data_IF_609872872584
#
_entry.id   IF_609872872584
#
_cell.length_a   1.000
_cell.length_b   1.000
_cell.length_c   1.000
_cell.angle_alpha   90.00
_cell.angle_beta   90.00
_cell.angle_gamma   90.00
#
_symmetry.space_group_name_H-M   'P 1'
#
loop_
_entity.id
_entity.type
_entity.pdbx_description
1 polymer ?
#
# COMPACT_ATOMS: atom_id res chain seq x y z
N UNK A 1 -15.03 18.94 -19.27
CA UNK A 1 -13.91 18.13 -18.49
C UNK A 1 -14.50 17.89 -17.61
N UNK A 2 -14.85 17.27 -16.74
CA UNK A 2 -15.19 16.93 -15.17
C UNK A 2 -13.94 16.95 -14.31
N UNK A 3 -13.67 18.10 -13.23
CA UNK A 3 -12.49 17.93 -12.44
C UNK A 3 -12.82 17.12 -10.83
N UNK A 4 -12.01 16.87 -10.28
CA UNK A 4 -12.26 15.95 -9.18
C UNK A 4 -11.42 16.29 -8.09
N UNK A 5 -11.84 16.64 -7.29
CA UNK A 5 -10.53 16.60 -6.13
C UNK A 5 -10.26 15.69 -5.18
N UNK A 6 -8.83 15.24 -5.41
CA UNK A 6 -8.40 14.15 -4.33
C UNK A 6 -7.32 13.99 -3.52
N UNK A 7 -8.15 13.09 -2.65
CA UNK A 7 -7.13 13.45 -1.71
C UNK A 7 -6.46 12.23 -0.84
N UNK A 8 -4.59 11.61 -0.72
CA UNK A 8 -4.25 10.95 -0.03
C UNK A 8 -4.11 11.09 1.30
N UNK A 9 -4.35 10.48 2.40
CA UNK A 9 -4.53 11.16 3.66
C UNK A 9 -3.63 9.55 4.19
N UNK A 10 -2.27 10.42 4.41
CA UNK A 10 -1.09 10.16 5.37
C UNK A 10 -0.88 10.14 7.00
N UNK A 11 0.04 9.58 7.62
CA UNK A 11 0.40 9.70 8.41
C UNK A 11 0.81 11.23 9.13
N UNK A 12 1.07 11.47 8.07
CA UNK A 12 2.69 12.60 8.69
C UNK A 12 1.27 14.11 7.39
N UNK A 13 1.09 13.65 6.16
CA UNK A 13 1.08 15.00 5.45
C UNK A 13 -0.72 13.82 5.06
N UNK A 14 -1.52 14.75 4.53
CA UNK A 14 -2.48 14.99 3.71
C UNK A 14 -2.07 15.64 2.28
N UNK A 15 -2.07 14.29 0.96
CA UNK A 15 -1.62 15.44 0.29
C UNK A 15 -3.18 15.69 -0.74
N UNK A 16 -3.23 16.46 -1.82
CA UNK A 16 -4.34 16.28 -2.41
C UNK A 16 -3.98 16.90 -3.94
N UNK A 17 -4.92 16.78 -5.16
CA UNK A 17 -4.81 17.26 -6.38
C UNK A 17 -5.81 17.46 -6.84
N UNK A 18 -6.28 18.58 -7.87
CA UNK A 18 -7.32 18.34 -9.13
C UNK A 18 -7.19 18.01 -9.99
N UNK A 19 -7.66 17.01 -10.26
CA UNK A 19 -7.35 15.95 -11.50
C UNK A 19 -8.79 15.61 -12.49
N UNK A 20 -8.45 15.86 -13.62
CA UNK A 20 -9.02 15.49 -14.69
C UNK A 20 -9.86 14.34 -14.86
N UNK A 21 -11.10 13.76 -15.39
CA UNK A 21 -11.47 12.41 -15.42
C UNK A 21 -10.95 11.27 -16.35
N UNK A 22 -9.49 12.12 -16.77
CA UNK A 22 -8.65 10.79 -17.56
C UNK A 22 -7.19 10.88 -16.70
N UNK A 23 -7.32 11.08 -15.03
CA UNK A 23 -6.25 10.91 -14.34
C UNK A 23 -5.46 11.77 -14.75
N UNK A 24 -5.12 13.08 -15.37
CA UNK A 24 -4.24 13.96 -15.74
C UNK A 24 -4.13 15.25 -14.26
N UNK A 25 -3.25 15.47 -13.64
CA UNK A 25 -2.79 16.09 -12.30
C UNK A 25 -2.73 17.80 -13.28
N UNK A 26 -3.63 18.84 -12.88
CA UNK A 26 -4.39 19.85 -12.97
C UNK A 26 -3.02 20.62 -11.57
N UNK A 27 -3.28 20.61 -10.82
CA UNK A 27 -2.40 21.05 -9.37
C UNK A 27 -2.36 20.12 -8.48
N UNK A 28 -1.14 20.54 -7.47
CA UNK A 28 -1.05 19.04 -6.19
C UNK A 28 -0.73 20.06 -5.13
N UNK A 29 -1.03 19.74 -3.86
CA UNK A 29 -0.80 20.61 -2.88
C UNK A 29 -0.63 19.55 -1.72
N UNK A 30 -0.55 19.89 -0.56
CA UNK A 30 -0.30 19.16 0.47
C UNK A 30 -0.80 20.23 1.82
N UNK A 31 -0.57 19.12 3.20
CA UNK A 31 -0.94 20.53 4.67
C UNK A 31 -0.39 18.89 5.43
N UNK A 32 -0.20 18.96 6.98
CA UNK A 32 0.28 18.89 7.69
C UNK A 32 -0.40 17.81 8.20
N UNK A 33 -0.83 16.45 8.48
CA UNK A 33 -1.81 15.54 9.02
C UNK A 33 -2.16 16.24 10.35
N UNK A 34 -3.43 16.29 10.89
CA UNK A 34 -3.81 16.04 12.09
C UNK A 34 -4.17 14.78 12.80
N UNK A 35 -3.65 14.58 13.95
CA UNK A 35 -3.92 13.15 14.28
C UNK A 35 -4.69 12.69 15.28
N UNK A 36 -4.76 13.64 16.32
CA UNK A 36 -5.82 13.37 17.62
C UNK A 36 -6.87 14.33 17.61
N UNK A 37 -7.17 15.42 16.36
CA UNK A 37 -8.17 16.32 16.72
C UNK A 37 -8.86 16.26 15.37
N UNK A 38 -10.12 15.61 15.28
CA UNK A 38 -11.24 15.11 14.03
C UNK A 38 -11.54 16.98 13.54
N UNK A 39 -12.19 17.72 14.13
CA UNK A 39 -12.78 18.91 14.18
C UNK A 39 -11.25 19.84 13.12
N UNK A 40 -10.22 19.92 14.13
CA UNK A 40 -9.19 19.96 13.18
C UNK A 40 -9.12 20.11 11.43
N UNK A 41 -8.98 18.14 11.77
CA UNK A 41 -9.00 17.69 10.59
C UNK A 41 -10.01 17.60 9.26
N UNK A 42 -11.18 17.52 9.83
CA UNK A 42 -12.72 18.07 9.45
C UNK A 42 -12.38 19.52 8.71
N UNK A 43 -12.11 20.97 9.41
CA UNK A 43 -11.61 22.13 8.70
C UNK A 43 -10.44 22.08 7.51
N UNK A 44 -9.79 21.46 8.08
CA UNK A 44 -8.12 21.74 6.83
C UNK A 44 -9.00 20.78 5.21
N UNK A 45 -10.00 19.44 5.56
CA UNK A 45 -9.93 19.08 4.74
C UNK A 45 -10.99 19.80 3.87
N UNK A 46 -12.34 20.52 4.45
CA UNK A 46 -13.68 21.39 4.64
C UNK A 46 -12.83 22.77 3.17
N UNK A 47 -11.76 23.33 3.88
CA UNK A 47 -11.16 24.42 3.09
C UNK A 47 -10.35 24.15 2.42
N UNK A 48 -10.01 22.71 1.82
CA UNK A 48 -9.33 22.50 0.92
C UNK A 48 -10.73 22.31 -0.09
N UNK A 49 -11.31 21.60 -0.22
CA UNK A 49 -12.82 21.44 -1.17
C UNK A 49 -13.39 22.79 -1.08
N UNK A 50 -13.30 23.33 -0.53
CA UNK A 50 -13.83 24.38 -0.99
C UNK A 50 -13.12 25.47 -1.47
N UNK A 51 -12.19 25.77 -1.05
CA UNK A 51 -11.06 26.38 -1.93
C UNK A 51 -11.11 25.52 -3.79
N UNK A 52 -11.23 24.46 -3.83
CA UNK A 52 -11.36 23.58 -5.52
C UNK A 52 -12.37 24.72 -5.71
N UNK A 53 -13.32 24.49 -5.26
CA UNK A 53 -14.61 24.75 -5.95
C UNK A 53 -15.10 26.38 -6.05
N UNK A 54 -14.03 27.15 -5.07
CA UNK A 54 -14.31 28.20 -6.05
C UNK A 54 -13.12 28.73 -7.09
N UNK A 55 -12.36 27.70 -7.27
CA UNK A 55 -11.36 27.83 -8.53
C UNK A 55 -11.66 26.88 -9.86
N UNK A 56 -12.58 25.95 -9.58
CA UNK A 56 -12.78 24.95 -10.62
C UNK A 56 -13.74 24.19 -10.21
N UNK A 57 -14.68 23.52 -11.48
CA UNK A 57 -15.84 23.23 -11.43
C UNK A 57 -16.14 21.34 -10.64
N UNK A 58 -15.78 21.28 -9.66
CA UNK A 58 -15.61 20.54 -8.98
C UNK A 58 -16.91 19.44 -9.20
N UNK A 59 -16.59 17.74 -9.57
CA UNK A 59 -17.90 16.93 -10.19
C UNK A 59 -18.00 16.05 -8.91
N UNK A 60 -16.67 16.03 -8.16
CA UNK A 60 -16.62 14.99 -6.84
C UNK A 60 -15.23 15.06 -5.93
N UNK A 61 -15.96 14.40 -4.82
CA UNK A 61 -14.03 14.12 -3.85
C UNK A 61 -13.88 12.76 -4.24
N UNK A 62 -12.51 12.11 -4.73
CA UNK A 62 -12.00 11.35 -4.24
C UNK A 62 -11.19 11.68 -2.66
N UNK A 63 -11.06 9.65 -2.26
CA UNK A 63 -10.62 9.57 -1.08
C UNK A 63 -9.34 8.43 -0.95
N UNK A 64 -8.07 8.49 -0.36
CA UNK A 64 -7.22 7.72 0.19
C UNK A 64 -7.20 7.83 1.43
N UNK A 65 -7.70 6.33 2.13
CA UNK A 65 -7.39 6.74 3.36
C UNK A 65 -6.76 5.55 3.87
N UNK A 66 -6.16 5.54 5.02
CA UNK A 66 -5.53 4.30 5.54
C UNK A 66 -6.44 3.28 6.53
N UNK A 67 -6.14 2.66 7.04
CA UNK A 67 -7.41 1.44 7.90
C UNK A 67 -8.39 0.83 7.17
N UNK A 68 -9.41 0.03 7.64
CA UNK A 68 -10.49 -0.72 7.23
C UNK A 68 -11.56 0.02 6.94
N UNK A 69 -11.19 0.50 5.29
CA UNK A 69 -12.11 1.54 4.73
C UNK A 69 -13.62 1.06 4.14
N UNK A 70 -14.53 0.78 5.00
CA UNK A 70 -15.97 0.67 4.50
C UNK A 70 -16.31 1.87 3.10
N UNK A 71 -15.89 1.27 2.35
CA UNK A 71 -16.78 2.08 0.67
C UNK A 71 -17.95 2.54 0.60
N UNK A 72 -19.05 1.86 1.31
CA UNK A 72 -19.92 1.71 1.34
C UNK A 72 -20.97 2.81 2.24
N UNK A 73 -20.45 3.18 3.32
CA UNK A 73 -20.77 3.91 4.33
C UNK A 73 -19.98 5.17 4.95
N UNK A 74 -18.43 4.61 4.08
CA UNK A 74 -17.78 5.76 4.08
C UNK A 74 -17.06 6.41 5.74
N UNK A 75 -17.41 4.94 6.40
CA UNK A 75 -16.40 4.87 7.38
C UNK A 75 -15.58 4.17 7.54
N UNK A 76 -14.11 4.75 8.34
CA UNK A 76 -12.92 3.82 8.83
C UNK A 76 -12.85 2.97 9.92
N UNK A 77 -12.30 1.80 9.56
CA UNK A 77 -12.54 1.41 10.93
C UNK A 77 -11.29 0.58 11.08
N UNK A 78 -11.08 0.01 12.27
CA UNK A 78 -9.65 -0.69 12.37
C UNK A 78 -8.54 0.54 13.50
N UNK A 79 -7.37 0.30 12.95
CA UNK A 79 -6.42 1.41 13.70
C UNK A 79 -5.44 1.71 12.41
N UNK A 80 -5.00 3.08 12.74
CA UNK A 80 -3.75 3.93 11.51
C UNK A 80 -3.00 4.49 12.71
N UNK A 81 -1.93 5.47 11.97
CA UNK A 81 -1.31 6.43 12.95
C UNK A 81 -2.23 8.03 12.65
N UNK A 82 -3.73 7.86 12.34
CA UNK A 82 -4.26 8.75 12.26
C UNK A 82 -5.57 8.66 12.93
N UNK A 83 -5.43 8.50 14.64
CA UNK A 83 -6.62 7.57 15.10
C UNK A 83 -7.70 8.84 15.52
N UNK A 84 -8.01 9.66 14.78
CA UNK A 84 -8.70 10.80 15.02
C UNK A 84 -10.08 10.40 13.65
N UNK A 85 -9.43 9.74 12.78
CA UNK A 85 -10.56 9.29 11.36
C UNK A 85 -11.09 8.24 11.40
N UNK A 86 -10.59 7.46 12.41
CA UNK A 86 -11.59 6.32 12.81
C UNK A 86 -13.24 6.95 13.27
N UNK A 87 -13.98 5.58 12.82
CA UNK A 87 -15.64 5.94 13.34
C UNK A 87 -16.46 7.29 12.54
N UNK A 88 -15.96 8.54 12.21
CA UNK A 88 -16.55 9.57 11.46
C UNK A 88 -16.72 8.82 10.20
N UNK A 89 -17.77 9.13 9.63
CA UNK A 89 -18.80 8.78 8.25
C UNK A 89 -18.43 10.06 7.43
N UNK A 90 -16.91 9.80 6.49
CA UNK A 90 -16.71 10.32 5.55
C UNK A 90 -17.63 11.39 4.66
N UNK A 91 -18.52 10.26 3.78
CA UNK A 91 -19.36 10.66 2.70
C UNK A 91 -20.54 11.33 3.34
N UNK A 92 -21.16 11.59 4.23
CA UNK A 92 -21.67 12.27 5.44
C UNK A 92 -21.21 13.84 5.24
N UNK A 93 -20.01 13.85 5.96
CA UNK A 93 -19.36 14.97 6.63
C UNK A 93 -18.90 15.79 5.27
N UNK A 94 -17.60 14.91 4.13
CA UNK A 94 -17.02 15.83 3.50
C UNK A 94 -17.34 15.48 1.87
N UNK A 95 -19.40 15.11 2.00
CA UNK A 95 -19.75 14.83 0.68
C UNK A 95 -21.38 15.37 0.62
N UNK A 96 -22.00 15.19 1.60
CA UNK A 96 -23.38 15.24 1.55
C UNK A 96 -23.88 16.58 2.54
N UNK A 97 -22.84 16.45 3.17
CA UNK A 97 -23.05 18.26 4.07
C UNK A 97 -22.10 19.50 3.20
N UNK A 98 -21.06 19.08 2.49
CA UNK A 98 -20.52 19.82 1.37
C UNK A 98 -20.90 19.66 0.02
N UNK A 99 -22.45 19.19 -0.15
CA UNK A 99 -23.13 19.04 -1.51
C UNK A 99 -22.30 18.73 -2.61
N UNK A 100 -21.44 17.74 -2.70
CA UNK A 100 -20.89 17.13 -3.12
C UNK A 100 -20.65 15.14 -3.17
N UNK A 101 -20.45 14.63 -4.06
CA UNK A 101 -20.45 13.29 -3.98
C UNK A 101 -18.88 12.91 -3.74
N UNK A 102 -18.46 11.86 -2.75
CA UNK A 102 -17.39 11.29 -2.63
C UNK A 102 -17.59 10.08 -2.28
N UNK A 103 -16.44 9.43 -2.95
CA UNK A 103 -16.56 8.03 -2.70
C UNK A 103 -14.70 7.53 -1.97
N UNK A 104 -14.44 6.79 -0.98
CA UNK A 104 -13.45 6.39 -0.46
C UNK A 104 -12.81 5.01 -0.17
N UNK A 105 -11.71 4.85 -0.24
CA UNK A 105 -10.95 3.84 -0.01
C UNK A 105 -9.77 3.31 0.63
N UNK A 106 -9.36 2.21 1.01
CA UNK A 106 -8.46 1.95 1.73
C UNK A 106 -7.20 2.30 0.69
N UNK A 107 -5.77 2.77 1.55
CA UNK A 107 -4.64 3.25 0.71
C UNK A 107 -4.02 2.48 0.15
N UNK A 108 -3.55 0.98 0.43
CA UNK A 108 -3.27 -0.12 -0.34
C UNK A 108 -3.78 -0.26 -1.58
N UNK A 109 -5.13 -0.05 -1.83
CA UNK A 109 -6.72 -0.94 -2.86
C UNK A 109 -6.44 0.45 -3.51
N UNK A 110 -6.07 1.61 -3.08
CA UNK A 110 -6.10 3.00 -4.35
C UNK A 110 -4.49 2.93 -4.98
N UNK A 111 -3.50 2.74 -4.32
CA UNK A 111 -2.33 2.33 -4.48
C UNK A 111 -2.21 1.48 -6.09
N UNK A 112 -3.60 0.16 -5.64
CA UNK A 112 -3.31 -0.93 -6.54
C UNK A 112 -4.11 -0.35 -7.93
N UNK A 113 -5.61 0.03 -7.82
CA UNK A 113 -6.19 0.66 -8.71
C UNK A 113 -5.34 1.52 -9.79
N UNK A 114 -4.47 2.80 -9.02
CA UNK A 114 -3.81 3.36 -10.12
C UNK A 114 -2.91 2.40 -10.97
N UNK A 115 -2.51 1.32 -10.43
CA UNK A 115 -1.63 0.60 -11.04
C UNK A 115 -2.36 -0.29 -11.95
N UNK A 116 -3.24 -0.63 -11.87
CA UNK A 116 -4.20 -1.35 -12.57
C UNK A 116 -5.37 -0.10 -14.10
N UNK A 117 -5.50 1.00 -13.46
CA UNK A 117 -5.89 1.65 -14.17
C UNK A 117 -4.39 2.28 -15.15
N UNK A 118 -3.29 3.04 -15.01
CA UNK A 118 -2.86 3.28 -15.83
C UNK A 118 -0.64 3.08 -15.77
N UNK A 119 -0.78 1.94 -14.84
CA UNK A 119 0.37 1.96 -14.27
C UNK A 119 0.87 0.69 -15.04
N UNK A 120 1.70 -0.14 -14.21
CA UNK A 120 2.67 -1.39 -14.44
C UNK A 120 1.43 -2.63 -14.47
N UNK A 121 0.34 -2.70 -14.25
CA UNK A 121 -0.60 -3.47 -14.59
C UNK A 121 -1.80 -2.92 -15.31
N UNK A 122 -1.83 -1.66 -16.05
CA UNK A 122 -2.68 -1.77 -17.06
C UNK A 122 -3.52 -2.03 -18.02
N UNK A 123 -2.80 -3.61 -18.64
CA UNK A 123 -3.36 -4.24 -19.16
C UNK A 123 -3.49 -5.97 -18.80
N UNK A 124 -3.55 -5.93 -17.31
CA UNK A 124 -3.91 -7.11 -16.68
C UNK A 124 -5.02 -6.50 -15.82
N UNK A 125 -6.35 -7.86 -15.61
CA UNK A 125 -7.44 -7.84 -15.02
C UNK A 125 -7.13 -8.42 -13.50
N UNK A 126 -6.57 -9.66 -13.17
CA UNK A 126 -6.42 -10.14 -11.80
C UNK A 126 -4.98 -9.87 -11.40
N UNK A 127 -4.77 -8.77 -10.53
CA UNK A 127 -3.55 -8.83 -10.04
C UNK A 127 -3.54 -8.68 -8.83
N UNK A 128 -2.61 -9.24 -8.01
CA UNK A 128 -2.01 -8.78 -6.40
C UNK A 128 -0.72 -7.78 -6.58
N UNK A 129 -1.34 -6.99 -5.68
CA UNK A 129 -0.77 -5.82 -5.00
C UNK A 129 -0.03 -5.82 -3.69
N UNK A 130 1.56 -5.64 -3.58
CA UNK A 130 2.09 -5.93 -2.77
C UNK A 130 2.70 -4.55 -1.99
N UNK A 131 2.52 -4.05 -0.89
CA UNK A 131 3.17 -2.70 -0.26
C UNK A 131 4.31 -3.68 0.40
N UNK A 132 5.80 -3.30 0.48
CA UNK A 132 6.57 -3.44 1.13
C UNK A 132 7.38 -2.07 1.78
N UNK A 133 6.90 -2.37 2.88
CA UNK A 133 6.81 -1.05 3.77
C UNK A 133 7.28 -1.09 5.21
N UNK A 134 7.09 -0.28 6.17
CA UNK A 134 7.37 -0.40 7.76
C UNK A 134 7.02 -1.72 8.22
N UNK A 135 5.90 -2.39 7.47
CA UNK A 135 5.17 -3.84 7.24
C UNK A 135 4.66 -4.16 5.81
N UNK A 136 4.37 -5.27 5.44
CA UNK A 136 3.98 -5.59 4.25
C UNK A 136 2.44 -6.13 4.59
N UNK A 137 1.65 -4.37 3.89
CA UNK A 137 0.13 -4.66 2.99
C UNK A 137 -0.12 -5.31 1.79
N UNK A 138 -0.98 -4.91 1.11
CA UNK A 138 -1.62 -5.24 -0.19
C UNK A 138 -2.73 -5.40 -0.57
N UNK A 139 -3.25 -5.59 -1.71
CA UNK A 139 -4.47 -5.81 -2.07
C UNK A 139 -5.28 -6.67 -3.63
N UNK A 140 -5.50 -7.24 -3.35
CA UNK A 140 -6.40 -8.24 -3.96
C UNK A 140 -7.11 -7.04 -5.33
N UNK A 141 -6.97 -7.33 -6.89
CA UNK A 141 -7.60 -6.57 -8.04
C UNK A 141 -8.02 -8.06 -8.69
N UNK A 142 -9.46 -7.96 -8.68
CA UNK A 142 -10.12 -9.16 -9.68
C UNK A 142 -10.99 -8.12 -10.72
N UNK A 143 -11.01 -8.51 -12.60
CA UNK A 143 -12.00 -7.77 -13.07
C UNK A 143 -11.31 -6.33 -13.15
N UNK A 144 -9.96 -5.92 -12.80
CA UNK A 144 -10.05 -4.49 -12.36
C UNK A 144 -10.72 -3.86 -11.41
N UNK A 145 -11.06 -4.73 -10.53
CA UNK A 145 -11.67 -4.25 -9.25
C UNK A 145 -11.40 -4.71 -7.71
N UNK A 146 -11.25 -3.97 -7.10
CA UNK A 146 -10.85 -4.24 -5.65
C UNK A 146 -11.83 -5.62 -5.08
N UNK A 147 -11.24 -6.41 -4.96
CA UNK A 147 -11.51 -7.71 -3.77
C UNK A 147 -11.35 -7.81 -2.21
N UNK A 148 -12.35 -7.06 -1.08
CA UNK A 148 -11.78 -6.60 -0.56
C UNK A 148 -12.53 -8.02 0.65
N UNK A 149 -12.74 -8.88 0.32
CA UNK A 149 -13.51 -10.42 0.84
C UNK A 149 -14.43 -9.40 2.24
N UNK A 150 -14.97 -10.89 2.96
CA UNK A 150 -15.80 -10.30 3.74
C UNK A 150 -16.31 -9.37 4.85
N UNK A 151 -14.59 -9.28 5.26
CA UNK A 151 -14.24 -8.78 6.58
C UNK A 151 -13.31 -7.41 6.04
N UNK A 152 -13.07 -6.84 4.90
CA UNK A 152 -12.60 -6.20 4.53
C UNK A 152 -10.80 -6.00 4.74
N UNK A 153 -10.68 -7.28 4.50
CA UNK A 153 -9.19 -7.87 4.96
C UNK A 153 -8.64 -8.29 3.76
N UNK A 154 -8.98 -8.63 2.85
CA UNK A 154 -8.38 -8.96 1.65
C UNK A 154 -7.11 -8.47 0.88
N UNK A 155 -6.36 -9.14 1.09
CA UNK A 155 -4.97 -8.07 0.40
C UNK A 155 -4.11 -8.23 1.83
N UNK A 156 -4.49 -8.37 2.79
CA UNK A 156 -3.76 -8.27 4.14
C UNK A 156 -2.41 -8.86 4.33
N UNK A 157 -1.52 -9.49 3.28
CA UNK A 157 -0.84 -10.49 2.92
C UNK A 157 -0.11 -10.55 4.32
N UNK A 158 0.34 -9.38 4.47
CA UNK A 158 1.50 -9.45 6.06
C UNK A 158 1.17 -9.81 7.36
N UNK A 159 0.03 -10.50 7.23
CA UNK A 159 -0.51 -11.59 8.23
C UNK A 159 -0.18 -13.00 7.84
N UNK A 160 0.26 -12.91 6.78
CA UNK A 160 0.83 -14.77 6.41
C UNK A 160 1.80 -15.11 7.19
N UNK A 161 1.61 -16.19 7.57
CA UNK A 161 2.63 -16.88 8.89
C UNK A 161 3.64 -17.90 7.64
N UNK A 162 4.67 -17.49 7.45
CA UNK A 162 6.23 -17.70 6.38
C UNK A 162 7.25 -18.54 7.33
N UNK A 163 7.02 -18.23 8.53
CA UNK A 163 8.03 -19.76 9.36
C UNK A 163 7.52 -19.88 10.66
N UNK A 164 7.98 -20.37 11.60
CA UNK A 164 7.13 -21.09 13.06
C UNK A 164 9.01 -21.62 13.98
N UNK A 165 9.23 -20.50 14.44
CA UNK A 165 10.54 -20.86 15.51
C UNK A 165 9.80 -21.55 16.64
N UNK A 166 10.57 -22.70 17.56
CA UNK A 166 10.75 -23.03 19.08
C UNK A 166 11.48 -22.16 19.93
N UNK A 167 11.42 -21.60 20.91
CA UNK A 167 12.32 -21.03 21.75
C UNK A 167 11.53 -21.38 23.26
N UNK A 168 12.24 -23.01 23.46
CA UNK A 168 11.45 -24.08 24.62
C UNK A 168 10.86 -23.85 24.65
N UNK A 169 9.28 -23.84 25.46
CA UNK A 169 8.19 -24.48 25.25
C UNK A 169 7.36 -23.14 24.70
N UNK A 170 7.75 -22.07 24.25
CA UNK A 170 7.05 -21.51 23.56
C UNK A 170 7.20 -21.47 21.71
N UNK A 171 6.17 -21.30 20.76
CA UNK A 171 5.93 -21.41 19.59
C UNK A 171 5.95 -19.91 19.00
N UNK A 172 6.99 -19.45 18.60
CA UNK A 172 6.67 -18.16 17.85
C UNK A 172 6.66 -17.92 16.14
N UNK A 173 5.59 -17.53 15.91
CA UNK A 173 4.90 -17.43 14.48
C UNK A 173 5.53 -16.12 13.85
N UNK A 174 6.05 -16.07 12.83
CA UNK A 174 6.42 -15.22 12.25
C UNK A 174 6.12 -15.14 10.81
N UNK A 175 5.52 -13.82 10.95
CA UNK A 175 4.73 -13.51 9.84
C UNK A 175 5.80 -12.90 8.75
N UNK A 176 4.88 -12.56 7.42
CA UNK A 176 5.28 -12.16 6.42
C UNK A 176 5.74 -10.33 6.65
N UNK A 177 5.56 -9.64 7.23
CA UNK A 177 5.86 -8.57 8.00
C UNK A 177 6.63 -8.60 8.96
N UNK A 178 6.55 -9.41 9.67
CA UNK A 178 7.82 -9.16 10.88
C UNK A 178 8.62 -9.91 10.40
N UNK A 179 9.02 -10.46 9.23
CA UNK A 179 10.62 -10.80 9.02
C UNK A 179 11.40 -10.43 7.60
N UNK A 180 10.06 -10.00 6.81
CA UNK A 180 10.18 -9.40 5.36
C UNK A 180 10.15 -8.55 5.01
N UNK A 181 9.37 -7.47 5.86
CA UNK A 181 9.27 -6.12 5.57
C UNK A 181 10.45 -5.34 6.07
N UNK A 182 10.78 -3.98 5.83
CA UNK A 182 11.44 -2.80 5.78
C UNK A 182 11.53 -3.15 7.77
N UNK A 183 10.73 -2.81 8.44
CA UNK A 183 10.73 -3.07 9.81
C UNK A 183 11.45 -4.33 10.22
N UNK A 184 11.26 -5.68 9.74
CA UNK A 184 11.54 -6.27 10.34
C UNK A 184 13.02 -7.12 9.91
N UNK A 185 13.44 -6.26 8.58
CA UNK A 185 14.93 -6.25 8.45
C UNK A 185 15.64 -5.33 9.51
N UNK A 186 15.22 -4.10 9.57
CA UNK A 186 15.84 -3.08 11.09
C UNK A 186 15.86 -4.43 12.65
N UNK A 187 15.01 -5.05 12.90
CA UNK A 187 14.62 -5.69 14.22
C UNK A 187 15.77 -6.72 14.22
N UNK A 188 15.95 -7.81 13.01
CA UNK A 188 17.30 -8.46 12.01
C UNK A 188 18.41 -8.11 12.94
N UNK A 189 18.64 -7.19 12.19
CA UNK A 189 20.29 -6.52 12.28
C UNK A 189 20.33 -6.11 14.16
N UNK A 190 19.75 -4.83 14.08
CA UNK A 190 19.41 -4.39 15.68
C UNK A 190 19.85 -5.72 16.84
N UNK A 191 19.43 -6.78 16.51
CA UNK A 191 19.48 -8.29 17.58
C UNK A 191 20.77 -8.56 17.21
N UNK A 192 21.04 -8.47 15.97
CA UNK A 192 22.52 -9.34 15.36
C UNK A 192 23.51 -8.39 15.86
N UNK A 193 23.36 -7.67 15.79
CA UNK A 193 24.48 -6.55 16.24
C UNK A 193 24.89 -5.92 18.07
N UNK A 194 23.06 -5.98 18.62
CA UNK A 194 22.84 -5.96 19.90
C UNK A 194 23.04 -4.41 20.19
N UNK A 195 22.23 -3.37 18.95
CA UNK A 195 22.31 -2.44 19.00
C UNK A 195 20.95 -1.81 19.23
N UNK A 196 20.03 -0.27 19.70
CA UNK A 196 19.09 0.00 19.23
C UNK A 196 18.50 -0.29 17.86
N UNK A 197 17.28 -0.48 17.38
CA UNK A 197 16.75 -0.09 16.36
C UNK A 197 16.57 1.23 15.76
N UNK A 198 16.44 1.91 16.37
CA UNK A 198 16.41 3.83 16.25
C UNK A 198 17.96 3.86 15.93
N UNK A 199 19.06 3.38 16.05
CA UNK A 199 20.18 3.66 15.38
C UNK A 199 20.28 3.06 14.23
N UNK A 200 19.47 2.34 13.57
CA UNK A 200 19.16 2.21 12.10
C UNK A 200 18.04 2.47 10.83
N UNK A 201 18.82 2.62 9.72
CA UNK A 201 17.00 2.61 8.94
C UNK A 201 18.03 1.72 7.61
N UNK A 202 17.10 1.95 6.84
CA UNK A 202 16.95 0.66 5.82
C UNK A 202 17.96 0.94 4.72
N UNK A 203 18.75 1.95 4.48
CA UNK A 203 19.68 2.54 3.80
C UNK A 203 21.16 2.56 4.61
N UNK A 204 21.04 2.64 5.84
CA UNK A 204 22.48 2.19 6.42
C UNK A 204 22.55 0.59 6.45
N UNK A 205 21.79 -0.27 6.59
CA UNK A 205 21.71 -1.44 6.26
C UNK A 205 22.82 -1.72 4.96
N UNK A 206 22.25 -1.26 3.69
CA UNK A 206 22.50 -1.49 2.74
C UNK A 206 23.84 -1.33 2.48
N UNK A 207 24.41 -0.10 2.88
CA UNK A 207 25.70 0.61 2.86
C UNK A 207 26.41 -0.07 3.98
N UNK A 208 26.04 -0.79 4.78
CA UNK A 208 27.18 -1.74 5.58
C UNK A 208 27.39 -2.98 4.93
N UNK A 209 26.18 -3.37 4.38
CA UNK A 209 26.27 -5.00 3.72
C UNK A 209 27.27 -4.36 2.67
N UNK A 210 27.32 -3.19 1.39
CA UNK A 210 28.18 -3.28 0.13
C UNK A 210 29.77 -2.89 1.38
N UNK A 211 29.76 -2.24 2.55
CA UNK A 211 31.50 -2.49 3.30
C UNK A 211 31.47 -3.50 3.65
N UNK A 212 31.00 -4.93 3.47
CA UNK A 212 31.27 -6.22 3.44
C UNK A 212 31.32 -6.88 4.84
N UNK A 213 30.17 -6.11 5.41
CA UNK A 213 29.04 -6.61 6.87
C UNK A 213 28.70 -7.76 6.91
N UNK A 214 28.63 -8.87 7.69
CA UNK A 214 28.53 -10.32 6.84
C UNK A 214 27.15 -10.40 7.52
N UNK A 215 26.96 -9.67 9.10
CA UNK A 215 25.20 -9.87 9.64
C UNK A 215 24.41 -8.68 8.16
N UNK A 216 24.56 -7.99 8.19
CA UNK A 216 23.84 -6.95 6.99
C UNK A 216 23.59 -8.14 5.80
N UNK A 217 24.95 -8.33 5.24
CA UNK A 217 24.38 -9.39 4.31
C UNK A 217 23.61 -10.48 4.44
N UNK A 218 23.87 -11.14 5.28
CA UNK A 218 22.81 -12.12 6.01
C UNK A 218 21.66 -11.67 5.65
N UNK A 219 21.66 -10.73 6.79
CA UNK A 219 19.74 -10.00 7.14
C UNK A 219 19.26 -9.72 5.74
N UNK A 220 19.78 -9.16 4.56
CA UNK A 220 19.54 -8.76 3.58
C UNK A 220 18.79 -10.06 2.44
N UNK A 221 19.71 -11.28 2.64
CA UNK A 221 19.75 -12.10 1.59
C UNK A 221 18.56 -12.98 2.25
N UNK A 222 18.05 -13.27 3.43
CA UNK A 222 17.06 -14.16 4.35
C UNK A 222 15.78 -12.78 3.65
N UNK A 223 15.92 -11.65 4.18
CA UNK A 223 15.11 -10.78 4.01
C UNK A 223 14.12 -10.52 2.61
N UNK A 224 15.11 -10.87 1.30
CA UNK A 224 14.65 -11.00 -0.30
C UNK A 224 14.13 -12.60 -0.25
N UNK A 225 14.45 -13.79 0.47
CA UNK A 225 13.96 -14.94 0.83
C UNK A 225 12.71 -15.33 1.26
N UNK A 226 12.43 -14.30 2.06
CA UNK A 226 11.44 -14.97 2.57
C UNK A 226 10.12 -13.85 1.70
N UNK A 227 10.39 -12.60 1.39
CA UNK A 227 9.54 -11.88 0.61
C UNK A 227 9.37 -13.19 -0.49
N UNK A 228 10.12 -13.82 -1.24
CA UNK A 228 10.25 -14.91 -2.77
C UNK A 228 9.40 -15.72 -1.99
N UNK A 229 9.12 -16.47 -0.58
CA UNK A 229 8.58 -17.37 -0.16
C UNK A 229 6.96 -16.30 0.08
N UNK A 230 6.76 -15.50 0.31
CA UNK A 230 5.46 -14.66 0.70
C UNK A 230 4.66 -14.85 -0.86
N UNK A 231 5.39 -14.23 -2.57
CA UNK A 231 5.33 -14.35 -3.37
C UNK A 231 4.84 -15.09 -3.58
N UNK A 232 5.57 -16.44 -3.49
CA UNK A 232 5.36 -17.50 -4.09
C UNK A 232 3.93 -18.34 -3.64
N UNK A 233 3.75 -18.08 -2.40
CA UNK A 233 2.97 -18.33 -1.96
C UNK A 233 1.11 -17.83 -2.30
N UNK A 234 1.46 -16.77 -2.38
CA UNK A 234 0.27 -15.52 -2.61
C UNK A 234 0.12 -15.80 -4.24
N UNK A 235 0.72 -16.23 -5.30
CA UNK A 235 0.74 -16.76 -6.75
C UNK A 235 -0.47 -18.25 -6.45
N UNK A 236 0.28 -19.47 -5.44
CA UNK A 236 -0.84 -20.67 -5.89
C UNK A 236 -2.15 -20.40 -5.14
N UNK A 237 -2.31 -19.16 -4.19
CA UNK A 237 -3.41 -19.26 -3.63
C UNK A 237 -4.13 -18.35 -4.27
N UNK A 238 -4.13 -17.43 -5.22
CA UNK A 238 -5.12 -16.85 -5.93
C UNK A 238 -5.11 -17.05 -7.72
N UNK A 239 -3.83 -16.79 -8.32
CA UNK A 239 -2.81 -17.19 -9.44
C UNK A 239 -3.46 -16.20 -10.10
N UNK A 240 -2.62 -15.21 -9.86
CA UNK A 240 -2.92 -13.68 -10.76
C UNK A 240 -2.10 -13.77 -12.19
N UNK A 241 -2.47 -13.01 -12.69
CA UNK A 241 -1.77 -12.64 -14.02
C UNK A 241 -0.34 -11.79 -13.81
N UNK A 242 -0.39 -10.94 -12.67
CA UNK A 242 0.48 -10.37 -12.29
C UNK A 242 1.01 -10.08 -10.68
N UNK A 243 2.15 -9.62 -9.95
CA UNK A 243 2.12 -9.60 -8.63
C UNK A 243 2.79 -7.51 -8.85
N UNK A 244 2.30 -7.24 -9.14
CA UNK A 244 2.82 -6.01 -8.58
C UNK A 244 3.45 -5.24 -6.96
N UNK A 245 4.48 -4.73 -7.03
CA UNK A 245 5.13 -4.47 -5.77
C UNK A 245 5.40 -3.18 -5.64
N UNK A 246 4.91 -2.53 -4.80
CA UNK A 246 5.12 -0.99 -4.34
C UNK A 246 5.61 -1.06 -2.81
N UNK A 247 6.10 0.60 -2.44
CA UNK A 247 6.58 0.82 -0.84
C UNK A 247 7.95 1.36 -1.18
N UNK A 248 8.43 1.83 -0.07
CA UNK A 248 9.88 2.85 -0.54
C UNK A 248 11.08 2.02 -0.79
N UNK A 249 10.84 0.47 -0.41
CA UNK A 249 12.29 -0.42 -0.30
C UNK A 249 12.04 -1.10 -2.18
N UNK A 250 10.87 -0.76 -2.72
CA UNK A 250 10.78 -1.22 -3.84
C UNK A 250 11.58 0.02 -5.22
N UNK A 251 11.85 0.69 -4.69
CA UNK A 251 12.70 2.09 -4.89
C UNK A 251 14.60 1.50 -5.86
N UNK A 252 14.67 0.56 -4.79
CA UNK A 252 16.02 0.26 -5.35
C UNK A 252 15.86 -0.51 -6.70
N UNK A 253 16.80 -0.47 -7.25
CA UNK A 253 17.21 -0.67 -8.69
C UNK A 253 17.14 -2.24 -8.65
N UNK A 254 17.67 -2.94 -8.04
CA UNK A 254 18.22 -4.14 -7.73
C UNK A 254 17.06 -4.91 -6.66
N UNK A 255 15.59 -4.08 -6.84
CA UNK A 255 15.25 -5.29 -5.54
C UNK A 255 13.98 -6.03 -6.63
N UNK A 256 13.35 -6.51 -7.56
CA UNK A 256 13.00 -6.91 -7.97
C UNK A 256 13.74 -8.14 -9.03
N UNK A 257 14.94 -7.96 -9.41
CA UNK A 257 15.61 -8.87 -9.85
C UNK A 257 16.10 -9.93 -8.71
N UNK A 258 16.78 -9.32 -7.33
CA UNK A 258 16.84 -10.07 -5.90
C UNK A 258 15.99 -11.28 -5.78
N UNK A 259 14.65 -10.53 -5.55
CA UNK A 259 13.23 -11.11 -5.23
C UNK A 259 13.30 -11.99 -6.68
N UNK A 260 13.29 -11.88 -7.44
CA UNK A 260 13.40 -13.16 -8.83
C UNK A 260 14.43 -14.17 -8.72
N UNK A 261 16.02 -13.96 -8.41
CA UNK A 261 16.79 -14.85 -7.62
C UNK A 261 16.79 -15.66 -6.96
N UNK A 262 15.77 -14.99 -5.79
CA UNK A 262 15.42 -16.29 -4.83
C UNK A 262 13.97 -17.24 -5.64
N UNK A 263 13.25 -16.31 -6.22
CA UNK A 263 11.89 -17.33 -6.51
C UNK A 263 12.77 -18.40 -7.77
N UNK A 264 13.69 -18.10 -8.36
CA UNK A 264 13.77 -19.19 -9.21
C UNK A 264 14.43 -20.02 -8.63
N UNK A 265 15.41 -19.80 -7.29
CA UNK A 265 16.05 -20.65 -6.11
C UNK A 265 14.58 -21.62 -5.54
N UNK A 266 13.66 -21.40 -4.99
CA UNK A 266 12.24 -21.61 -4.81
C UNK A 266 11.61 -22.88 -5.63
N UNK A 267 11.72 -22.06 -6.96
CA UNK A 267 11.15 -22.94 -8.52
C UNK A 267 12.23 -24.29 -8.30
N UNK A 268 13.25 -24.46 -8.29
CA UNK A 268 14.41 -25.48 -8.51
C UNK A 268 14.03 -26.43 -7.70
N UNK A 269 14.16 -26.44 -6.28
CA UNK A 269 13.96 -26.38 -4.90
C UNK A 269 12.12 -27.55 -5.14
N UNK A 270 11.20 -26.62 -5.55
CA UNK A 270 10.20 -27.15 -5.97
C UNK A 270 9.80 -27.79 -7.13
N UNK A 271 10.16 -29.22 -7.87
CA UNK A 271 9.85 -29.14 -9.35
C UNK A 271 8.40 -29.11 -9.71
N UNK A 272 7.67 -29.56 -8.92
CA UNK A 272 6.10 -29.81 -9.03
C UNK A 272 5.61 -28.63 -8.97
N UNK A 273 6.01 -27.81 -8.50
CA UNK A 273 5.73 -26.09 -8.96
C UNK A 273 5.51 -25.77 -10.21
N UNK A 274 4.52 -25.10 -11.11
CA UNK A 274 5.06 -24.77 -12.75
C UNK A 274 4.05 -23.40 -12.99
N UNK A 275 4.13 -23.04 -11.64
CA UNK A 275 3.34 -21.53 -12.04
C UNK A 275 4.71 -20.79 -11.51
N UNK A 276 5.63 -19.83 -12.48
CA UNK A 276 6.36 -18.98 -11.74
C UNK A 276 5.71 -17.43 -11.65
N UNK A 277 5.68 -17.10 -10.62
CA UNK A 277 5.17 -15.64 -10.41
C UNK A 277 6.07 -14.22 -11.46
N UNK A 278 5.28 -13.40 -11.84
CA UNK A 278 5.20 -12.62 -12.64
C UNK A 278 5.48 -11.31 -11.49
N UNK A 279 6.54 -10.55 -11.20
CA UNK A 279 6.78 -9.81 -10.96
C UNK A 279 7.06 -8.33 -11.35
N UNK A 280 5.86 -7.23 -10.99
CA UNK A 280 6.76 -6.07 -11.75
C UNK A 280 6.60 -4.84 -10.56
N UNK A 281 7.39 -4.04 -10.88
CA UNK A 281 7.71 -2.47 -9.67
C UNK A 281 6.58 -1.85 -10.53
N UNK A 282 5.86 -1.07 -8.92
CA UNK A 282 4.83 -0.06 -8.96
C UNK A 282 5.44 0.94 -9.91
N UNK A 283 4.76 1.71 -10.60
CA UNK A 283 5.23 2.85 -11.79
C UNK A 283 4.83 4.24 -11.11
N UNK A 284 4.12 4.58 -10.34
CA UNK A 284 3.62 5.92 -10.01
C UNK A 284 4.03 6.21 -8.64
N UNK A 285 4.37 4.99 -7.46
CA UNK A 285 5.37 5.29 -6.21
C UNK A 285 4.25 6.37 -5.79
N UNK A 286 4.81 7.52 -5.05
CA UNK A 286 4.13 8.29 -4.18
C UNK A 286 2.31 9.19 -4.95
N UNK A 287 2.26 8.58 -6.30
CA UNK A 287 1.54 9.35 -7.19
C UNK A 287 -0.31 8.11 -7.71
N UNK A 288 0.36 6.98 -7.18
CA UNK A 288 -0.74 5.82 -7.26
C UNK A 288 -2.08 5.90 -6.18
N UNK A 289 -1.48 6.54 -5.05
CA UNK A 289 -2.92 6.47 -4.28
C UNK A 289 -3.72 7.56 -5.16
N UNK A 290 -3.59 8.56 -5.38
CA UNK A 290 -4.49 9.89 -6.01
C UNK A 290 -5.20 9.56 -7.54
N UNK A 291 -4.18 8.91 -7.99
CA UNK A 291 -4.66 7.52 -9.40
C UNK A 291 -5.88 6.86 -8.85
N UNK A 292 -5.70 6.11 -8.30
CA UNK A 292 -6.33 4.52 -7.75
C UNK A 292 -7.71 5.55 -7.20
N UNK A 293 -7.81 6.15 -6.19
CA UNK A 293 -8.27 7.00 -5.62
C UNK A 293 -9.53 7.64 -6.51
N UNK A 294 -9.19 8.13 -7.73
CA UNK A 294 -9.75 8.75 -8.80
C UNK A 294 -10.95 7.53 -9.36
N UNK A 295 -9.51 6.66 -9.78
CA UNK A 295 -10.40 5.46 -10.47
C UNK A 295 -11.63 5.05 -9.78
N UNK A 296 -11.34 4.67 -8.32
CA UNK A 296 -12.25 4.29 -7.54
C UNK A 296 -13.74 4.92 -8.11
N UNK A 297 -13.68 6.32 -7.15
CA UNK A 297 -14.97 6.92 -7.57
C UNK A 297 -15.24 6.74 -9.24
N UNK A 298 -14.64 6.99 -10.10
CA UNK A 298 -14.90 6.78 -11.55
C UNK A 298 -16.12 5.48 -12.02
N UNK A 299 -15.34 4.26 -11.24
CA UNK A 299 -15.73 3.03 -11.29
C UNK A 299 -17.20 2.90 -10.36
N UNK A 300 -17.17 3.66 -9.35
CA UNK A 300 -18.06 3.66 -8.12
C UNK A 300 -19.00 4.48 -8.68
N UNK A 301 -19.35 5.51 -9.75
CA UNK A 301 -19.90 6.11 -9.97
C UNK A 301 -20.40 5.66 -11.66
N UNK A 302 -19.75 4.43 -12.04
CA UNK A 302 -20.44 4.19 -13.46
C UNK A 302 -19.71 5.16 -14.49
N UNK A 303 -18.39 5.36 -14.03
CA UNK A 303 -18.33 6.87 -15.43
C UNK A 303 -16.88 6.49 -15.76
N UNK A 304 -16.70 4.65 -15.87
CA UNK A 304 -15.39 4.41 -16.22
C UNK A 304 -15.83 2.76 -17.09
#
# INVERSE_FOLDING_TARGET
MSNYIVFDIGGSSVKYAIMSEEGDFITKGSYKSERNNFELFKTDMENAINKAKEEYSISGVAVSAPGGVDSDTGIIGGASALPCIHGPNFKKIFGEDLGVNLEIENDANCAALGEVWKGAAKDNKDVLFVVCGTGIGGAVIKDKKIHKGNNLHGGEFGYCILNTKKEGENIIFETWSTIAATGGLLNTVAKLKNIDVEELDGRKIFDLAEKGDSDCINAIDEFYLNNAKGIFNIQYMYDPEKIVIGGAISSREDFIDKINEKLDLIMKNIPVAKVRPIIEKCKFENDANLLGALFNYLQRNGEC
#
